data_IF_214150301126
#
_entry.id   IF_214150301126
#
_cell.length_a   1.000
_cell.length_b   1.000
_cell.length_c   1.000
_cell.angle_alpha   90.00
_cell.angle_beta   90.00
_cell.angle_gamma   90.00
#
_symmetry.space_group_name_H-M   'P 1'
#
loop_
_entity.id
_entity.type
_entity.pdbx_description
1 polymer ?
#
# COMPACT_ATOMS: atom_id res chain seq x y z
N UNK A 1 44.69 -1.19 -32.03
CA UNK A 1 43.42 -1.37 -30.98
C UNK A 1 42.32 -2.08 -31.84
N UNK A 2 41.92 -3.26 -31.69
CA UNK A 2 40.88 -3.94 -32.81
C UNK A 2 39.70 -3.54 -33.05
N UNK A 3 39.30 -2.66 -34.00
CA UNK A 3 37.90 -2.70 -33.71
C UNK A 3 36.45 -3.12 -32.88
N UNK A 4 36.81 -4.49 -32.54
CA UNK A 4 36.32 -5.56 -31.65
C UNK A 4 36.39 -4.65 -30.40
N UNK A 5 37.39 -4.58 -29.94
CA UNK A 5 37.74 -4.08 -28.51
C UNK A 5 36.91 -2.63 -27.90
N UNK A 6 37.02 -1.39 -29.36
CA UNK A 6 36.29 -0.48 -29.33
C UNK A 6 34.88 -0.70 -28.97
N UNK A 7 34.35 -1.23 -29.91
CA UNK A 7 32.57 -1.01 -29.48
C UNK A 7 32.38 -2.09 -28.43
N UNK A 8 33.26 -3.25 -27.57
CA UNK A 8 32.70 -3.43 -26.66
C UNK A 8 33.19 -2.79 -25.62
N UNK A 9 34.26 -1.75 -25.27
CA UNK A 9 34.42 -0.60 -24.53
C UNK A 9 33.65 0.51 -24.37
N UNK A 10 33.00 0.51 -25.75
CA UNK A 10 31.69 1.39 -26.09
C UNK A 10 30.22 0.70 -25.33
N UNK A 11 30.54 -0.41 -25.50
CA UNK A 11 28.78 -0.97 -24.86
C UNK A 11 28.94 -0.92 -23.44
N UNK A 12 30.30 -1.74 -23.16
CA UNK A 12 30.73 -1.22 -21.77
C UNK A 12 30.25 0.43 -20.99
N UNK A 13 31.02 1.35 -21.70
CA UNK A 13 31.08 2.73 -21.25
C UNK A 13 29.43 2.87 -20.80
N UNK A 14 29.21 2.87 -22.15
CA UNK A 14 26.75 3.48 -22.26
C UNK A 14 26.28 2.39 -21.11
N UNK A 15 26.74 1.15 -20.82
CA UNK A 15 25.90 0.14 -19.49
C UNK A 15 26.28 0.93 -18.06
N UNK A 16 27.76 1.40 -18.24
CA UNK A 16 28.12 2.48 -16.90
C UNK A 16 27.33 3.72 -16.82
N UNK A 17 27.05 4.14 -17.54
CA UNK A 17 25.88 4.87 -17.65
C UNK A 17 24.56 4.86 -16.87
N UNK A 18 24.28 4.24 -17.19
CA UNK A 18 22.80 4.13 -16.97
C UNK A 18 22.84 3.49 -15.10
N UNK A 19 23.50 3.15 -14.48
CA UNK A 19 23.46 3.29 -13.12
C UNK A 19 23.60 4.90 -12.29
N UNK A 20 24.39 5.76 -13.23
CA UNK A 20 24.41 7.30 -12.59
C UNK A 20 23.27 7.86 -13.41
N UNK A 21 22.72 7.35 -14.44
CA UNK A 21 20.82 7.91 -14.49
C UNK A 21 20.25 7.46 -13.03
N UNK A 22 19.98 6.49 -12.98
CA UNK A 22 19.76 5.28 -11.87
C UNK A 22 20.05 6.17 -10.36
N UNK A 23 21.31 6.42 -9.79
CA UNK A 23 21.58 7.47 -9.12
C UNK A 23 21.02 8.23 -8.99
N UNK A 24 20.74 9.27 -9.74
CA UNK A 24 20.15 10.49 -9.68
C UNK A 24 18.42 10.27 -9.69
N UNK A 25 18.41 9.19 -10.56
CA UNK A 25 16.52 9.06 -10.17
C UNK A 25 15.89 8.62 -8.39
N UNK A 26 17.02 7.88 -7.74
CA UNK A 26 17.07 7.48 -7.02
C UNK A 26 17.00 8.27 -5.49
N UNK A 27 17.73 9.59 -5.77
CA UNK A 27 17.90 10.79 -4.61
C UNK A 27 16.80 11.31 -5.34
N UNK A 28 16.23 11.94 -6.17
CA UNK A 28 15.00 12.30 -7.10
C UNK A 28 13.70 12.01 -6.12
N UNK A 29 13.81 10.83 -6.21
CA UNK A 29 12.36 9.76 -5.12
C UNK A 29 12.93 10.26 -3.91
N UNK A 30 13.62 10.15 -2.96
CA UNK A 30 13.99 10.76 -1.79
C UNK A 30 13.40 11.56 -1.73
N UNK A 31 14.10 12.49 -2.26
CA UNK A 31 13.92 14.42 -2.07
C UNK A 31 12.04 14.32 -2.33
N UNK A 32 11.66 13.83 -3.43
CA UNK A 32 10.35 13.85 -3.31
C UNK A 32 9.16 13.41 -2.47
N UNK A 33 9.99 11.68 -1.69
CA UNK A 33 9.17 11.16 -0.14
C UNK A 33 9.33 12.28 0.51
N UNK A 34 10.50 12.74 1.16
CA UNK A 34 10.79 13.91 1.77
C UNK A 34 9.91 15.31 1.60
N UNK A 35 9.98 15.51 0.46
CA UNK A 35 9.05 17.08 0.08
C UNK A 35 7.45 16.47 0.48
N UNK A 36 6.90 15.37 0.11
CA UNK A 36 5.78 15.14 0.41
C UNK A 36 5.68 15.14 1.85
N UNK A 37 6.45 14.27 2.53
CA UNK A 37 6.14 14.74 4.52
C UNK A 37 6.31 15.62 4.93
N UNK A 38 7.10 17.01 4.61
CA UNK A 38 7.03 17.89 4.96
C UNK A 38 5.62 18.79 4.72
N UNK A 39 5.07 18.67 3.53
CA UNK A 39 4.18 19.48 3.24
C UNK A 39 2.65 18.84 3.90
N UNK A 40 2.54 17.46 3.98
CA UNK A 40 1.41 16.90 4.58
C UNK A 40 1.86 16.68 6.13
N UNK A 41 3.01 17.01 7.03
CA UNK A 41 3.34 17.33 8.65
C UNK A 41 1.60 17.71 9.24
N UNK A 42 1.82 19.07 9.09
CA UNK A 42 0.41 19.81 9.62
C UNK A 42 -0.56 18.98 9.25
N UNK A 43 -1.17 18.29 8.28
CA UNK A 43 -2.43 17.86 8.50
C UNK A 43 -2.13 16.57 8.94
N UNK A 44 -1.36 15.85 8.73
CA UNK A 44 -0.83 14.30 9.83
C UNK A 44 -0.99 14.88 11.36
N UNK A 45 -0.60 15.80 11.43
CA UNK A 45 -0.55 15.65 13.43
C UNK A 45 -1.61 16.51 13.66
N UNK A 46 -2.77 17.10 12.47
CA UNK A 46 -3.76 17.84 13.04
C UNK A 46 -4.93 16.56 13.29
N UNK A 47 -4.86 15.91 12.23
CA UNK A 47 -5.81 14.96 12.03
C UNK A 47 -5.80 13.69 12.22
N UNK A 48 -4.43 13.10 12.44
CA UNK A 48 -3.97 11.59 12.80
C UNK A 48 -3.20 11.95 14.33
N UNK A 49 -2.48 12.44 14.54
CA UNK A 49 -2.24 12.11 15.58
C UNK A 49 -3.10 12.07 16.37
N UNK A 50 -4.28 13.33 17.12
CA UNK A 50 -4.58 13.48 17.74
C UNK A 50 -5.76 12.09 18.08
N UNK A 51 -5.65 11.45 17.18
CA UNK A 51 -6.73 10.45 17.53
C UNK A 51 -6.15 8.98 18.21
N UNK A 52 -7.39 8.60 18.73
CA UNK A 52 -7.15 7.77 19.19
C UNK A 52 -6.89 6.40 18.35
N UNK A 53 -5.71 5.28 19.22
CA UNK A 53 -5.35 4.32 18.60
C UNK A 53 -6.41 3.33 18.11
N UNK A 54 -6.23 3.26 16.51
CA UNK A 54 -6.94 2.52 15.59
C UNK A 54 -6.17 2.00 14.59
N UNK A 55 -6.94 0.88 13.38
CA UNK A 55 -5.72 -0.09 13.30
C UNK A 55 -5.93 1.00 11.38
N UNK A 56 -6.51 2.15 11.31
CA UNK A 56 -6.58 2.55 9.96
C UNK A 56 -5.04 3.77 10.44
N UNK A 57 -5.21 3.94 11.89
CA UNK A 57 -3.83 5.19 12.22
C UNK A 57 -2.40 3.98 12.26
N UNK A 58 -2.27 3.15 12.68
CA UNK A 58 -1.20 2.36 12.87
C UNK A 58 -0.86 1.79 11.43
N UNK A 59 -1.70 1.38 10.33
CA UNK A 59 -1.37 1.25 8.95
C UNK A 59 -1.07 2.48 8.30
N UNK A 60 -1.33 3.45 8.53
CA UNK A 60 -0.90 4.63 7.50
C UNK A 60 0.73 4.99 8.35
N UNK A 61 0.89 5.00 9.70
CA UNK A 61 1.98 5.15 10.20
C UNK A 61 2.73 4.39 9.49
N UNK A 62 3.09 2.88 9.52
CA UNK A 62 3.48 2.39 8.80
C UNK A 62 4.24 1.76 7.61
N UNK A 63 2.77 2.26 6.72
CA UNK A 63 3.14 2.52 4.85
C UNK A 63 4.22 4.02 4.89
N UNK A 64 3.64 5.08 5.89
CA UNK A 64 4.27 6.19 5.42
C UNK A 64 5.73 6.15 5.78
N UNK A 65 5.81 5.60 6.95
CA UNK A 65 7.66 5.10 7.54
C UNK A 65 8.37 4.51 6.59
N UNK A 66 7.21 3.04 7.19
CA UNK A 66 8.19 2.22 5.97
C UNK A 66 8.44 2.11 4.20
N UNK A 67 7.69 3.51 4.01
CA UNK A 67 7.76 4.18 2.36
C UNK A 67 9.35 4.65 2.80
N UNK A 68 9.20 5.59 3.98
CA UNK A 68 11.15 6.56 3.33
C UNK A 68 12.02 5.85 4.16
N UNK A 69 11.80 4.60 4.80
CA UNK A 69 13.08 3.51 4.82
C UNK A 69 13.06 2.69 3.78
N UNK A 70 12.50 2.55 3.27
CA UNK A 70 12.18 1.60 1.90
C UNK A 70 13.13 2.35 0.79
N UNK A 71 12.54 3.70 0.39
CA UNK A 71 13.26 4.22 -0.38
C UNK A 71 14.88 4.98 -0.34
N UNK A 72 15.18 5.02 1.29
CA UNK A 72 16.27 5.52 1.72
C UNK A 72 16.96 4.18 1.38
N UNK A 73 16.83 2.74 1.68
CA UNK A 73 16.92 2.15 1.48
C UNK A 73 17.69 1.76 0.17
N UNK A 74 16.66 1.40 -1.43
CA UNK A 74 16.69 1.85 -2.55
C UNK A 74 17.77 2.74 -2.65
N UNK A 75 18.11 4.05 -2.31
CA UNK A 75 18.49 4.87 -2.19
C UNK A 75 20.76 4.33 -2.10
N UNK A 76 20.47 4.12 -1.01
CA UNK A 76 21.92 3.75 -0.04
C UNK A 76 22.31 2.93 -1.30
N UNK A 77 21.68 1.67 -1.74
CA UNK A 77 21.96 0.46 -2.02
C UNK A 77 22.50 0.67 -3.20
N UNK A 78 21.62 1.53 -4.13
CA UNK A 78 22.31 1.92 -5.57
C UNK A 78 23.61 2.81 -5.68
N UNK A 79 23.40 3.69 -4.56
CA UNK A 79 24.80 4.69 -4.26
C UNK A 79 26.02 3.31 -4.14
N UNK A 80 26.17 2.44 -3.00
CA UNK A 80 27.06 1.73 -2.50
C UNK A 80 27.39 0.71 -3.44
N UNK A 81 26.16 0.21 -4.79
CA UNK A 81 26.74 -0.50 -5.86
C UNK A 81 27.58 0.55 -6.82
N UNK A 82 27.67 1.41 -7.02
CA UNK A 82 28.02 2.93 -7.92
C UNK A 82 29.50 2.54 -7.44
N UNK A 83 30.47 2.15 -5.93
CA UNK A 83 30.96 2.79 -5.48
C UNK A 83 31.92 1.19 -5.55
N UNK A 84 33.30 1.33 -6.60
CA UNK A 84 34.14 0.39 -6.49
C UNK A 84 34.74 -0.58 -4.92
N UNK A 85 34.88 -1.53 -5.21
CA UNK A 85 35.09 -2.41 -4.17
C UNK A 85 34.65 -2.76 -2.82
N UNK A 86 33.25 -2.13 -2.82
CA UNK A 86 32.50 -2.45 -1.69
C UNK A 86 31.80 -3.49 -2.01
N UNK A 87 31.37 -4.42 -3.26
CA UNK A 87 30.49 -5.54 -3.79
C UNK A 87 30.98 -6.74 -3.37
N UNK A 88 30.97 -7.61 -2.17
CA UNK A 88 30.90 -9.06 -2.30
C UNK A 88 30.14 -9.90 -3.02
N UNK A 89 30.66 -11.19 -3.56
CA UNK A 89 29.60 -12.04 -4.19
C UNK A 89 28.54 -12.34 -3.41
N UNK A 90 28.03 -12.78 -2.28
CA UNK A 90 27.57 -13.10 -1.25
C UNK A 90 26.44 -11.64 -1.49
N UNK A 91 27.01 -10.36 -1.07
CA UNK A 91 26.10 -9.04 -0.81
C UNK A 91 25.22 -9.08 -1.94
N UNK A 92 26.23 -9.32 -3.16
CA UNK A 92 25.44 -9.25 -4.61
C UNK A 92 24.15 -10.48 -5.19
N UNK A 93 24.01 -11.63 -4.33
CA UNK A 93 23.20 -12.68 -4.63
C UNK A 93 21.79 -11.64 -3.67
N UNK A 94 22.51 -11.45 -2.57
CA UNK A 94 21.29 -11.52 -1.62
C UNK A 94 20.55 -10.35 -1.35
N UNK A 95 21.35 -9.36 -2.29
CA UNK A 95 20.50 -7.94 -2.11
C UNK A 95 19.22 -7.77 -3.35
N UNK A 96 19.06 -8.52 -4.79
CA UNK A 96 18.20 -8.44 -5.46
C UNK A 96 17.11 -9.26 -4.98
N UNK A 97 16.74 -10.19 -4.24
CA UNK A 97 15.44 -10.77 -3.29
C UNK A 97 15.27 -10.16 -2.56
N UNK A 98 16.74 -9.36 -1.75
CA UNK A 98 16.29 -8.41 -0.49
C UNK A 98 15.61 -7.20 -0.92
N UNK A 99 15.65 -6.47 -1.76
CA UNK A 99 15.14 -5.44 -2.46
C UNK A 99 13.44 -5.36 -2.94
N UNK A 100 13.53 -6.78 -3.58
CA UNK A 100 11.87 -7.40 -4.14
C UNK A 100 11.34 -7.57 -2.67
N UNK A 101 11.43 -8.30 -2.30
CA UNK A 101 10.74 -8.65 -0.66
C UNK A 101 10.57 -7.46 -0.24
N UNK A 102 11.49 -6.09 -0.02
CA UNK A 102 11.11 -5.13 0.57
C UNK A 102 9.91 -4.15 0.03
N UNK A 103 10.13 -4.22 -0.93
CA UNK A 103 9.08 -3.77 -1.80
C UNK A 103 7.56 -4.29 -2.32
N UNK A 104 7.80 -5.79 -2.07
CA UNK A 104 6.37 -6.41 -1.96
C UNK A 104 5.92 -6.20 -0.98
N UNK A 105 6.98 -6.47 0.54
CA UNK A 105 5.90 -5.91 1.81
C UNK A 105 4.96 -4.34 1.64
N UNK A 106 5.88 -3.65 0.88
CA UNK A 106 4.95 -2.08 0.82
C UNK A 106 3.96 -2.35 0.58
N UNK A 107 4.05 -3.00 -1.13
CA UNK A 107 2.71 -3.53 -1.96
C UNK A 107 1.39 -4.33 -1.17
N UNK A 108 1.72 -5.11 -0.35
CA UNK A 108 1.05 -5.77 0.50
C UNK A 108 0.54 -5.56 1.23
N UNK A 109 1.39 -4.46 1.99
CA UNK A 109 0.40 -3.58 3.22
C UNK A 109 -0.60 -2.10 2.30
N UNK A 110 0.04 -2.02 1.24
CA UNK A 110 -0.82 -1.52 0.45
C UNK A 110 -2.42 -1.98 0.05
N UNK A 111 -2.12 -3.64 -0.72
CA UNK A 111 -2.96 -4.05 -0.77
C UNK A 111 -4.42 -4.50 0.18
N UNK A 112 -3.87 -4.70 1.64
CA UNK A 112 -4.05 -4.99 2.66
C UNK A 112 -6.06 -3.85 2.67
N UNK A 113 -5.00 -2.52 3.01
CA UNK A 113 -5.60 -1.27 3.15
C UNK A 113 -6.78 -1.06 2.03
N UNK A 114 -6.34 -1.51 0.70
CA UNK A 114 -7.15 -1.63 -0.38
C UNK A 114 -8.81 -2.29 -0.56
N UNK A 115 -8.18 -3.74 0.35
CA UNK A 115 -9.18 -4.50 0.58
C UNK A 115 -10.30 -4.45 1.58
N UNK A 116 -9.59 -3.69 2.91
CA UNK A 116 -10.61 -3.31 3.49
C UNK A 116 -11.20 -2.19 3.51
N UNK A 117 -11.09 -1.77 2.55
CA UNK A 117 -11.85 -0.22 2.07
C UNK A 117 -12.56 -0.56 0.99
N UNK A 118 -12.90 -1.96 0.36
CA UNK A 118 -13.39 -2.73 -0.69
C UNK A 118 -14.48 -2.94 0.74
N UNK A 119 -14.07 -4.00 1.36
CA UNK A 119 -15.22 -4.91 2.31
C UNK A 119 -16.18 -3.70 2.61
N UNK A 120 -15.52 -2.60 2.93
CA UNK A 120 -16.53 -1.75 3.43
C UNK A 120 -17.34 -0.84 2.53
N UNK A 121 -16.71 -0.79 0.79
CA UNK A 121 -17.90 -0.17 0.30
C UNK A 121 -18.94 -1.15 -0.11
N UNK A 122 -18.86 -2.72 0.32
CA UNK A 122 -19.74 -3.73 -0.21
C UNK A 122 -20.36 -4.03 1.15
N UNK A 123 -20.50 -2.83 1.63
CA UNK A 123 -21.57 -2.69 3.13
C UNK A 123 -21.37 -4.68 3.92
N UNK A 124 -19.50 -4.32 4.59
CA UNK A 124 -19.20 -5.73 5.09
C UNK A 124 -19.86 -6.85 4.91
N UNK A 125 -20.03 -7.30 3.61
CA UNK A 125 -20.40 -8.62 3.37
C UNK A 125 -18.85 -9.44 3.13
N UNK A 126 -18.86 -10.55 4.42
CA UNK A 126 -17.93 -11.32 4.49
C UNK A 126 -17.54 -12.40 3.48
N UNK A 127 -18.45 -12.74 2.54
CA UNK A 127 -17.83 -13.46 1.25
C UNK A 127 -17.23 -12.64 0.18
N UNK A 128 -17.22 -11.14 0.13
CA UNK A 128 -16.14 -10.02 -0.64
C UNK A 128 -14.80 -10.18 0.05
N UNK A 129 -14.87 -10.89 1.72
CA UNK A 129 -13.92 -10.40 2.43
C UNK A 129 -13.35 -11.49 2.21
N UNK A 130 -13.82 -13.17 2.60
CA UNK A 130 -12.94 -14.21 1.92
C UNK A 130 -12.82 -14.37 0.81
N UNK A 131 -13.64 -14.20 -0.46
CA UNK A 131 -12.78 -13.82 -1.72
C UNK A 131 -11.90 -13.32 -2.16
N UNK A 132 -11.40 -12.12 -1.76
CA UNK A 132 -10.41 -11.25 -1.66
C UNK A 132 -9.14 -11.49 -1.03
N UNK A 133 -9.28 -12.02 0.20
CA UNK A 133 -8.17 -12.50 0.79
C UNK A 133 -7.60 -13.96 -0.08
N UNK A 134 -8.14 -15.13 -0.08
CA UNK A 134 -7.90 -15.98 -1.20
C UNK A 134 -7.39 -15.73 -2.43
N UNK A 135 -7.83 -14.71 -3.05
CA UNK A 135 -6.79 -14.26 -4.24
C UNK A 135 -6.00 -13.49 -4.13
N UNK A 136 -5.74 -12.52 -2.47
CA UNK A 136 -4.09 -12.10 -2.08
C UNK A 136 -3.48 -13.49 -2.10
N UNK A 137 -3.77 -14.31 -1.33
CA UNK A 137 -2.82 -15.27 -0.58
C UNK A 137 -2.16 -15.83 -2.33
N UNK A 138 -3.16 -16.10 -3.16
CA UNK A 138 -3.04 -16.43 -4.29
C UNK A 138 -2.16 -15.88 -4.93
N UNK A 139 -2.62 -15.19 -4.78
CA UNK A 139 -0.76 -13.24 -5.86
C UNK A 139 0.29 -13.64 -4.91
N UNK A 140 0.94 -13.57 -3.39
CA UNK A 140 1.42 -13.73 -2.68
C UNK A 140 2.16 -15.11 -2.79
N UNK A 141 1.95 -16.28 -3.01
CA UNK A 141 1.99 -17.84 -3.30
C UNK A 141 2.55 -17.35 -4.98
N UNK A 142 2.05 -16.94 -5.58
CA UNK A 142 2.81 -16.97 -6.99
C UNK A 142 3.92 -15.87 -7.29
N UNK A 143 3.80 -14.61 -6.39
CA UNK A 143 5.01 -13.63 -6.41
C UNK A 143 6.36 -14.09 -5.81
N UNK A 144 6.08 -15.43 -4.68
CA UNK A 144 7.33 -15.97 -4.17
C UNK A 144 7.70 -17.39 -4.93
N UNK A 145 7.02 -17.90 -5.56
CA UNK A 145 7.22 -19.11 -6.11
C UNK A 145 7.89 -18.37 -7.25
N UNK A 146 7.84 -17.30 -8.37
CA UNK A 146 8.47 -17.03 -9.52
C UNK A 146 9.73 -16.27 -8.69
N UNK A 147 9.16 -15.73 -7.82
CA UNK A 147 10.99 -15.19 -6.90
C UNK A 147 12.11 -16.33 -6.86
N UNK A 148 11.54 -17.14 -6.39
CA UNK A 148 12.36 -18.66 -6.45
C UNK A 148 12.65 -19.54 -6.70
N UNK A 149 11.90 -19.88 -8.05
CA UNK A 149 12.40 -19.97 -9.72
C UNK A 149 13.52 -18.67 -10.11
N UNK A 150 13.70 -17.71 -9.74
CA UNK A 150 14.41 -16.69 -10.42
C UNK A 150 15.53 -16.70 -9.79
N UNK A 151 15.79 -16.87 -8.41
CA UNK A 151 16.93 -17.04 -7.50
C UNK A 151 17.97 -18.38 -8.07
N UNK A 152 16.72 -19.51 -8.24
CA UNK A 152 17.35 -20.91 -8.64
C UNK A 152 18.29 -20.84 -9.84
N UNK A 153 17.93 -19.65 -10.66
CA UNK A 153 17.97 -19.75 -12.32
C UNK A 153 18.98 -18.98 -11.87
N UNK A 154 18.73 -18.17 -11.46
CA UNK A 154 20.57 -17.15 -10.80
C UNK A 154 21.62 -17.81 -10.62
N UNK A 155 21.64 -18.58 -9.77
CA UNK A 155 22.39 -19.82 -8.54
C UNK A 155 23.13 -20.11 -10.13
N UNK A 156 22.46 -20.48 -10.86
CA UNK A 156 22.99 -21.33 -11.88
C UNK A 156 24.22 -20.97 -12.68
N UNK A 157 23.84 -19.80 -13.59
CA UNK A 157 23.80 -18.37 -14.36
C UNK A 157 25.52 -18.18 -13.70
N UNK A 158 25.18 -17.22 -12.37
CA UNK A 158 26.43 -16.96 -11.70
C UNK A 158 27.63 -18.09 -11.46
N UNK A 159 27.29 -19.39 -11.46
CA UNK A 159 28.28 -19.90 -11.48
C UNK A 159 29.49 -20.09 -12.85
N UNK A 160 28.72 -19.70 -13.78
CA UNK A 160 29.41 -20.10 -15.32
C UNK A 160 30.14 -18.67 -15.37
N UNK A 161 29.37 -17.59 -15.48
CA UNK A 161 29.93 -16.32 -15.80
C UNK A 161 30.84 -15.18 -15.35
N UNK A 162 31.19 -15.85 -13.90
CA UNK A 162 32.36 -15.32 -12.77
C UNK A 162 34.07 -15.32 -13.25
N UNK A 163 34.54 -15.11 -14.37
CA UNK A 163 35.25 -15.50 -15.12
C UNK A 163 35.64 -13.96 -15.65
N UNK A 164 34.64 -13.03 -15.61
CA UNK A 164 34.80 -11.48 -16.52
C UNK A 164 34.85 -10.21 -15.10
N UNK A 165 35.95 -10.05 -14.84
CA UNK A 165 36.07 -8.96 -13.39
C UNK A 165 34.88 -7.95 -14.19
N UNK A 166 33.68 -7.58 -13.83
CA UNK A 166 32.95 -6.65 -13.97
C UNK A 166 32.73 -5.90 -13.12
N UNK A 167 32.13 -4.65 -13.44
CA UNK A 167 32.05 -3.59 -12.47
C UNK A 167 30.41 -3.47 -11.62
N UNK A 168 30.19 -3.82 -10.94
CA UNK A 168 29.05 -4.04 -9.74
C UNK A 168 28.47 -5.73 -10.31
N UNK A 169 26.86 -5.54 -9.90
CA UNK A 169 26.93 -6.47 -9.45
C UNK A 169 26.33 -6.83 -11.09
N UNK A 170 26.63 -8.06 -11.86
CA UNK A 170 25.72 -8.52 -13.00
C UNK A 170 24.20 -8.61 -12.54
N UNK A 171 23.39 -7.54 -13.21
CA UNK A 171 22.20 -8.33 -12.82
C UNK A 171 22.21 -9.09 -13.97
N UNK A 172 22.34 -10.62 -13.45
CA UNK A 172 22.15 -12.07 -14.62
C UNK A 172 20.75 -12.12 -14.21
N UNK A 173 20.13 -11.23 -15.51
CA UNK A 173 18.62 -11.15 -15.40
C UNK A 173 18.35 -12.16 -16.08
N UNK A 174 18.03 -13.47 -15.22
CA UNK A 174 17.25 -14.66 -16.30
C UNK A 174 15.97 -14.64 -17.47
N UNK A 175 15.90 -13.41 -17.81
CA UNK A 175 14.56 -12.95 -19.02
C UNK A 175 13.47 -13.21 -17.98
N UNK A 176 12.99 -13.32 -16.98
CA UNK A 176 11.98 -13.51 -16.06
C UNK A 176 11.58 -12.72 -14.98
N UNK A 177 12.48 -11.45 -14.75
CA UNK A 177 11.97 -10.69 -13.76
C UNK A 177 10.26 -9.79 -14.26
N UNK A 178 10.38 -9.83 -15.11
CA UNK A 178 9.00 -8.65 -15.82
C UNK A 178 7.95 -9.56 -15.17
N UNK A 179 7.29 -11.03 -15.30
CA UNK A 179 6.60 -11.69 -14.15
C UNK A 179 6.50 -11.76 -13.26
N UNK A 180 7.67 -11.23 -12.16
CA UNK A 180 7.20 -11.36 -11.04
C UNK A 180 6.15 -10.26 -10.30
N UNK A 181 6.17 -9.27 -10.91
CA UNK A 181 5.19 -8.05 -10.67
C UNK A 181 3.65 -8.56 -11.29
N UNK A 182 3.20 -9.52 -12.21
CA UNK A 182 2.29 -9.65 -13.05
C UNK A 182 1.03 -9.86 -12.03
N UNK A 183 1.24 -10.83 -11.21
CA UNK A 183 0.24 -11.53 -9.92
C UNK A 183 -0.50 -10.27 -9.20
N UNK A 184 0.69 -9.49 -8.77
CA UNK A 184 -0.17 -8.27 -7.92
C UNK A 184 -0.49 -7.12 -9.00
N UNK A 185 -0.28 -7.31 -9.97
CA UNK A 185 -0.88 -6.29 -11.17
C UNK A 185 -2.32 -6.61 -11.67
N UNK A 186 -2.67 -7.96 -11.85
CA UNK A 186 -3.67 -8.64 -12.52
C UNK A 186 -4.58 -8.36 -11.04
N UNK A 187 -4.09 -8.89 -9.84
CA UNK A 187 -4.83 -8.40 -8.43
C UNK A 187 -5.50 -6.86 -8.52
N UNK A 188 -4.40 -6.32 -8.34
CA UNK A 188 -4.86 -4.60 -8.05
C UNK A 188 -5.52 -4.47 -9.74
N UNK A 189 -5.99 -4.80 -10.89
CA UNK A 189 -6.99 -4.27 -11.99
C UNK A 189 -8.09 -5.10 -11.65
N UNK A 190 -7.97 -6.08 -10.26
CA UNK A 190 -9.58 -6.99 -10.22
C UNK A 190 -10.29 -6.02 -9.30
N UNK A 191 -9.16 -5.61 -8.08
CA UNK A 191 -9.50 -4.97 -6.95
C UNK A 191 -10.36 -3.36 -7.29
N UNK A 192 -9.27 -3.09 -8.73
CA UNK A 192 -9.95 -1.69 -9.12
C UNK A 192 -11.29 -1.93 -10.19
N UNK A 193 -11.18 -3.14 -11.03
CA UNK A 193 -12.75 -3.62 -11.65
C UNK A 193 -13.98 -3.40 -10.38
N UNK A 194 -13.76 -4.04 -9.12
CA UNK A 194 -14.92 -4.38 -8.25
C UNK A 194 -15.25 -3.10 -7.98
N UNK A 195 -14.15 -1.94 -7.40
CA UNK A 195 -14.33 -0.59 -7.23
C UNK A 195 -15.21 0.27 -8.09
N UNK A 196 -14.76 -0.23 -9.70
CA UNK A 196 -15.29 0.68 -11.05
C UNK A 196 -16.92 0.59 -11.21
N UNK A 197 -16.94 -0.89 -10.81
CA UNK A 197 -18.37 -1.74 -11.01
C UNK A 197 -19.33 -1.17 -9.72
N UNK A 198 -18.62 -1.25 -8.48
CA UNK A 198 -19.81 -0.40 -7.25
C UNK A 198 -19.81 1.17 -7.69
N UNK A 199 -18.93 1.59 -8.03
CA UNK A 199 -18.95 2.90 -8.33
C UNK A 199 -19.56 3.12 -9.16
N UNK A 200 -19.96 2.89 -10.60
CA UNK A 200 -20.71 3.09 -11.57
C UNK A 200 -21.96 2.36 -11.43
N UNK A 201 -22.55 1.62 -10.63
CA UNK A 201 -23.71 1.00 -10.21
C UNK A 201 -24.46 1.74 -8.77
N UNK A 202 -23.55 2.72 -8.20
CA UNK A 202 -23.83 3.33 -7.27
C UNK A 202 -23.94 4.90 -7.75
N UNK A 203 -23.43 5.12 -8.44
CA UNK A 203 -23.67 6.52 -9.12
C UNK A 203 -24.98 6.29 -9.89
N UNK A 204 -25.10 5.07 -10.78
CA UNK A 204 -26.10 5.34 -12.00
C UNK A 204 -27.85 4.84 -11.27
N UNK A 205 -27.61 4.59 -9.46
CA UNK A 205 -28.98 4.34 -8.75
C UNK A 205 -29.07 6.09 -8.08
N UNK A 206 -27.86 7.00 -7.95
CA UNK A 206 -28.14 7.53 -7.47
C UNK A 206 -28.08 9.12 -8.30
N UNK A 207 -27.94 9.16 -9.65
CA UNK A 207 -28.27 9.85 -10.66
C UNK A 207 -29.81 9.70 -10.89
N UNK A 208 -30.24 8.68 -10.61
CA UNK A 208 -32.06 8.21 -10.82
C UNK A 208 -32.37 9.30 -9.49
N UNK A 209 -32.23 9.07 -8.13
CA UNK A 209 -32.97 9.62 -7.25
C UNK A 209 -32.40 11.34 -6.62
N UNK A 210 -31.86 11.88 -7.06
CA UNK A 210 -32.23 13.78 -7.14
C UNK A 210 -30.40 13.98 -6.50
N UNK A 211 -30.17 15.06 -7.22
CA UNK A 211 -29.60 15.97 -6.98
C UNK A 211 -28.39 16.21 -5.64
N UNK A 212 -28.50 15.46 -4.61
CA UNK A 212 -27.85 15.74 -3.53
C UNK A 212 -26.64 14.68 -2.85
N UNK A 213 -25.43 15.19 -3.57
CA UNK A 213 -24.40 14.40 -3.29
C UNK A 213 -23.88 13.91 -2.42
N UNK A 214 -24.41 12.42 -1.71
CA UNK A 214 -23.77 12.34 -0.23
C UNK A 214 -22.59 11.73 -0.46
N UNK A 215 -21.87 12.23 0.97
CA UNK A 215 -20.78 11.99 1.27
C UNK A 215 -20.26 10.50 0.75
N UNK A 216 -21.26 9.52 0.04
CA UNK A 216 -20.69 7.84 -0.01
C UNK A 216 -20.40 8.05 -1.13
N UNK A 217 -20.66 9.32 -2.18
CA UNK A 217 -20.33 9.34 -3.61
C UNK A 217 -18.83 9.89 -3.99
N UNK A 218 -18.37 11.51 -2.81
CA UNK A 218 -16.86 11.56 -3.00
C UNK A 218 -16.35 10.54 -2.31
N UNK A 219 -16.76 9.63 -1.07
CA UNK A 219 -15.41 8.40 -0.92
C UNK A 219 -15.97 7.66 -1.70
N UNK A 220 -16.48 7.27 -2.92
CA UNK A 220 -16.17 6.33 -3.78
C UNK A 220 -15.66 7.01 -5.04
N UNK A 221 -15.78 8.19 -5.28
CA UNK A 221 -14.98 8.91 -5.82
C UNK A 221 -13.61 9.01 -6.25
N UNK A 222 -12.64 9.11 -5.04
CA UNK A 222 -11.70 9.21 -4.56
C UNK A 222 -10.89 8.33 -4.02
N UNK A 223 -12.23 6.41 -3.68
CA UNK A 223 -11.69 5.44 -4.04
C UNK A 223 -10.67 4.14 -4.98
N UNK A 224 -11.84 5.55 -5.99
CA UNK A 224 -11.49 4.90 -7.75
C UNK A 224 -10.31 5.39 -8.28
N UNK A 225 -10.69 6.94 -8.05
CA UNK A 225 -9.36 7.36 -8.51
C UNK A 225 -7.89 6.75 -8.14
N UNK A 226 -7.73 6.33 -6.69
CA UNK A 226 -6.83 5.65 -6.25
C UNK A 226 -6.25 4.60 -6.83
N UNK A 227 -7.28 3.44 -6.59
CA UNK A 227 -7.17 1.98 -7.27
C UNK A 227 -6.63 2.40 -9.08
N UNK A 228 -7.17 3.33 -9.69
CA UNK A 228 -7.20 3.98 -10.51
C UNK A 228 -4.95 4.11 -10.99
N UNK A 229 -4.97 4.85 -9.95
CA UNK A 229 -3.62 5.75 -9.85
C UNK A 229 -2.08 4.34 -9.67
N UNK A 230 -3.04 3.25 -8.93
CA UNK A 230 -2.07 2.58 -7.96
C UNK A 230 -1.68 1.30 -9.69
N UNK A 231 -2.93 1.26 -10.15
CA UNK A 231 -3.42 -0.21 -11.46
C UNK A 231 -2.33 0.91 -12.60
N UNK A 232 -2.37 2.38 -12.79
CA UNK A 232 -1.43 2.88 -13.96
C UNK A 232 0.07 2.28 -13.23
N UNK A 233 0.35 2.85 -12.33
CA UNK A 233 1.78 2.66 -11.89
C UNK A 233 2.61 1.44 -12.00
N UNK A 234 1.44 0.53 -11.62
CA UNK A 234 1.63 -0.74 -11.63
C UNK A 234 2.02 -1.52 -13.36
N UNK A 235 0.77 -1.11 -13.97
CA UNK A 235 1.33 -1.53 -15.67
C UNK A 235 2.44 -0.81 -16.22
N UNK A 236 2.60 0.33 -15.97
CA UNK A 236 3.66 1.37 -16.35
C UNK A 236 5.13 1.13 -16.10
N UNK A 237 5.09 0.32 -14.90
CA UNK A 237 6.48 -0.72 -14.37
C UNK A 237 6.54 -2.08 -15.55
N UNK A 238 5.60 -2.88 -15.13
CA UNK A 238 5.63 -3.65 -16.35
C UNK A 238 5.98 -3.31 -17.59
N UNK A 239 5.31 -2.72 -18.15
CA UNK A 239 5.98 -2.09 -19.39
C UNK A 239 7.25 -1.72 -19.47
N UNK A 240 7.48 -0.80 -18.83
CA UNK A 240 9.10 -0.70 -18.81
C UNK A 240 10.10 -1.58 -18.64
N UNK A 241 9.97 -2.36 -17.23
CA UNK A 241 10.68 -3.65 -17.18
C UNK A 241 10.22 -4.27 -18.59
N UNK A 242 9.24 -4.82 -19.43
CA UNK A 242 9.66 -5.54 -20.65
C UNK A 242 9.83 -4.83 -21.78
N UNK A 243 10.35 -3.46 -21.45
CA UNK A 243 11.41 -2.80 -22.34
C UNK A 243 10.06 -2.42 -23.90
N UNK A 244 8.71 -2.36 -23.69
CA UNK A 244 8.25 -2.27 -25.06
C UNK A 244 8.03 -0.48 -24.45
N UNK A 245 8.40 0.13 -24.15
CA UNK A 245 8.14 1.73 -23.72
C UNK A 245 9.38 2.03 -24.39
N UNK A 246 10.53 1.83 -24.82
CA UNK A 246 11.47 2.26 -25.80
C UNK A 246 12.13 3.09 -24.63
N UNK A 247 12.08 3.35 -23.23
CA UNK A 247 11.94 4.30 -22.07
C UNK A 247 13.07 3.08 -21.11
N UNK A 248 14.71 3.89 -20.70
CA UNK A 248 15.18 2.90 -19.72
C UNK A 248 14.16 2.58 -18.05
N UNK A 249 14.22 1.47 -17.94
CA UNK A 249 13.75 1.52 -16.42
C UNK A 249 14.33 2.46 -15.47
N UNK A 250 13.43 3.06 -14.80
CA UNK A 250 14.23 4.09 -13.55
C UNK A 250 14.59 3.56 -12.35
N UNK A 251 14.26 2.00 -11.89
CA UNK A 251 14.70 1.58 -11.25
C UNK A 251 13.04 1.10 -9.68
N UNK A 252 13.17 0.77 -9.02
CA UNK A 252 12.46 0.61 -8.44
C UNK A 252 11.59 1.98 -7.39
N UNK A 253 12.57 2.87 -6.58
CA UNK A 253 12.67 3.89 -6.20
C UNK A 253 11.36 4.72 -6.73
N UNK A 254 11.61 5.44 -7.68
CA UNK A 254 10.21 6.26 -8.29
C UNK A 254 9.00 5.53 -7.87
N UNK A 255 8.81 4.47 -8.36
CA UNK A 255 7.61 3.31 -7.94
C UNK A 255 7.32 3.34 -6.66
N UNK A 256 8.41 2.76 -5.49
CA UNK A 256 8.11 2.47 -4.09
C UNK A 256 7.24 4.46 -3.63
N UNK A 257 7.89 5.60 -3.93
CA UNK A 257 8.28 6.76 -3.80
C UNK A 257 6.34 7.15 -4.56
N UNK A 258 5.76 6.78 -5.71
CA UNK A 258 4.80 6.78 -6.06
C UNK A 258 3.53 6.57 -5.35
N UNK A 259 3.96 5.21 -4.98
CA UNK A 259 2.91 4.25 -4.66
C UNK A 259 2.51 5.18 -3.21
N UNK A 260 3.49 4.94 -2.44
CA UNK A 260 3.54 5.91 -1.10
C UNK A 260 2.72 6.97 -0.81
N UNK A 261 3.40 7.73 -1.43
CA UNK A 261 2.89 9.19 -1.37
C UNK A 261 1.13 9.18 -1.65
N UNK A 262 0.70 8.61 -2.92
CA UNK A 262 -0.88 8.67 -3.49
C UNK A 262 -1.06 7.75 -2.13
N UNK A 263 -0.93 6.89 -1.22
CA UNK A 263 -1.67 5.91 -0.21
C UNK A 263 -1.89 7.08 0.72
N UNK A 264 -0.67 7.68 1.12
CA UNK A 264 -0.91 8.47 2.19
C UNK A 264 -1.79 9.84 2.30
N UNK A 265 -1.65 10.43 1.14
CA UNK A 265 -2.27 11.52 0.36
C UNK A 265 -3.94 11.04 0.73
N UNK A 266 -4.22 9.88 0.03
CA UNK A 266 -5.74 9.40 0.14
C UNK A 266 -6.20 9.04 1.22
N UNK A 267 -5.57 8.91 2.50
CA UNK A 267 -5.56 7.90 3.99
C UNK A 267 -5.74 9.82 4.79
N UNK A 268 -4.83 11.00 4.29
CA UNK A 268 -5.27 11.63 4.84
C UNK A 268 -6.43 12.68 4.09
N UNK A 269 -6.59 12.56 3.16
CA UNK A 269 -7.87 13.26 2.30
C UNK A 269 -8.99 12.79 3.09
N UNK A 270 -9.33 11.40 3.10
CA UNK A 270 -10.22 10.42 4.08
C UNK A 270 -10.62 10.95 5.34
N UNK A 271 -9.29 10.89 5.78
CA UNK A 271 -9.37 11.58 6.99
C UNK A 271 -10.07 12.93 7.98
N UNK A 272 -9.37 13.80 6.47
CA UNK A 272 -9.75 15.12 6.40
C UNK A 272 -10.97 15.68 6.34
N UNK A 273 -12.00 14.46 5.36
CA UNK A 273 -13.09 14.49 5.18
C UNK A 273 -14.15 14.24 6.05
N UNK A 274 -13.57 13.26 6.77
CA UNK A 274 -14.27 12.21 7.66
C UNK A 274 -14.52 13.52 9.03
N UNK A 275 -13.69 14.53 9.51
CA UNK A 275 -13.19 15.25 10.56
C UNK A 275 -14.13 16.38 10.51
N UNK A 276 -14.53 16.90 9.00
CA UNK A 276 -14.89 17.99 8.89
C UNK A 276 -16.01 17.75 8.61
N UNK A 277 -17.23 16.58 8.52
CA UNK A 277 -18.35 16.34 8.25
C UNK A 277 -18.79 15.33 9.70
N UNK A 278 -17.96 14.94 10.61
CA UNK A 278 -18.38 14.13 11.37
C UNK A 278 -18.34 15.28 12.90
N UNK A 279 -17.10 16.04 12.92
CA UNK A 279 -16.56 16.79 14.27
C UNK A 279 -16.83 18.33 13.57
N UNK A 280 -17.02 18.72 13.07
CA UNK A 280 -17.17 20.07 12.65
C UNK A 280 -18.25 20.58 12.02
N UNK A 281 -19.55 19.56 12.64
CA UNK A 281 -20.98 19.77 12.37
C UNK A 281 -21.80 20.31 13.14
N UNK A 282 -21.16 21.79 13.91
CA UNK A 282 -22.06 22.57 14.29
C UNK A 282 -22.65 24.30 13.62
N UNK A 283 -23.32 23.17 12.46
CA UNK A 283 -23.97 24.19 11.02
C UNK A 283 -25.45 23.63 11.32
N UNK A 284 -26.28 24.47 11.22
CA UNK A 284 -27.77 23.94 11.94
C UNK A 284 -28.68 23.54 10.47
N UNK A 285 -27.68 23.04 9.56
CA UNK A 285 -28.32 22.88 8.22
C UNK A 285 -28.28 21.74 7.20
N UNK A 286 -27.17 20.71 7.73
CA UNK A 286 -27.43 19.07 7.55
C UNK A 286 -27.67 18.60 8.48
N UNK A 287 -28.37 17.04 8.57
CA UNK A 287 -28.64 16.45 9.22
C UNK A 287 -27.44 15.27 9.49
N UNK A 288 -27.27 15.07 10.81
CA UNK A 288 -26.59 14.47 11.55
C UNK A 288 -26.81 12.76 10.70
N UNK A 289 -25.88 12.20 10.69
CA UNK A 289 -26.35 10.56 10.49
C UNK A 289 -25.77 9.50 11.88
N UNK A 290 -26.37 9.09 12.56
CA UNK A 290 -26.07 8.00 13.63
C UNK A 290 -25.70 7.17 13.21
N UNK A 291 -23.86 7.06 13.53
CA UNK A 291 -23.58 5.79 13.02
C UNK A 291 -24.53 4.85 14.21
N UNK A 292 -25.06 3.40 13.54
CA UNK A 292 -25.74 2.51 15.00
C UNK A 292 -24.25 1.57 15.22
N UNK A 293 -24.21 2.12 17.30
CA UNK A 293 -23.26 1.84 17.57
C UNK A 293 -23.36 -0.06 17.11
N UNK A 294 -22.09 -0.55 17.52
CA UNK A 294 -21.35 -1.83 16.94
C UNK A 294 -22.28 -2.92 17.89
N UNK A 295 -22.91 -3.75 17.65
CA UNK A 295 -23.95 -4.73 18.50
C UNK A 295 -22.86 -5.65 19.65
N UNK A 296 -23.11 -4.86 20.98
CA UNK A 296 -22.62 -5.94 22.02
C UNK A 296 -22.97 -6.91 22.54
N UNK A 297 -22.16 -7.62 21.84
CA UNK A 297 -22.05 -9.44 22.13
C UNK A 297 -22.65 -9.67 23.76
N UNK A 298 -23.84 -9.59 23.99
CA UNK A 298 -24.29 -10.34 25.50
C UNK A 298 -24.29 -11.79 25.12
N UNK A 299 -23.41 -12.34 25.82
CA UNK A 299 -23.47 -13.95 25.89
C UNK A 299 -25.00 -14.26 26.78
N UNK A 300 -25.64 -14.62 26.39
CA UNK A 300 -26.70 -15.01 27.25
C UNK A 300 -26.70 -16.52 27.86
N UNK A 301 -26.04 -16.81 29.14
CA UNK A 301 -26.22 -18.02 29.79
C UNK A 301 -27.67 -18.17 29.89
N UNK A 302 -28.05 -19.53 29.51
CA UNK A 302 -29.72 -19.85 29.78
C UNK A 302 -29.47 -20.57 30.97
N UNK A 303 -30.75 -20.11 31.96
CA UNK A 303 -30.94 -20.82 33.04
C UNK A 303 -32.44 -20.80 32.88
N UNK A 304 -32.95 -22.40 32.88
CA UNK A 304 -34.43 -22.45 32.60
C UNK A 304 -34.94 -22.69 34.06
N UNK A 305 -36.17 -22.26 34.44
CA UNK A 305 -37.62 -22.44 35.26
C UNK A 305 -38.34 -22.08 36.31
N UNK A 306 -39.41 -22.30 36.04
CA UNK A 306 -40.70 -21.70 36.87
C UNK A 306 -40.87 -20.78 37.31
N UNK A 307 -42.57 -20.91 37.04
CA UNK A 307 -43.78 -20.68 37.31
C UNK A 307 -44.22 -19.29 38.71
N UNK A 308 -44.87 -18.49 37.98
CA UNK A 308 -45.84 -17.76 39.06
C UNK A 308 -46.03 -16.16 39.48
N UNK A 309 -47.15 -15.39 39.35
CA UNK A 309 -47.82 -14.75 39.73
C UNK A 309 -47.49 -13.27 40.29
N UNK A 310 -48.16 -12.72 40.03
CA UNK A 310 -48.82 -11.01 40.42
C UNK A 310 -47.90 -9.76 41.06
N UNK A 311 -48.47 -8.86 40.85
CA UNK A 311 -49.01 -8.01 40.95
C UNK A 311 -47.44 -6.24 41.23
N UNK A 312 -47.80 -5.39 40.87
CA UNK A 312 -48.07 -4.36 41.17
C UNK A 312 -46.65 -3.34 41.95
N UNK A 313 -46.04 -2.08 41.83
CA UNK A 313 -46.15 -0.89 42.60
C UNK A 313 -44.87 -0.34 41.98
N UNK A 314 -45.10 1.30 41.75
CA UNK A 314 -44.18 2.15 41.84
C UNK A 314 -42.67 2.15 42.00
N UNK A 315 -41.86 2.85 41.11
CA UNK A 315 -40.45 3.27 41.87
C UNK A 315 -40.54 4.85 41.97
N UNK A 316 -40.50 5.36 43.24
CA UNK A 316 -40.27 6.65 43.75
C UNK A 316 -38.71 6.36 44.45
N UNK A 317 -37.85 7.22 44.10
CA UNK A 317 -36.62 7.59 44.62
C UNK A 317 -35.96 6.63 46.12
N UNK A 318 -34.55 7.24 45.55
CA UNK A 318 -33.48 7.10 46.96
C UNK A 318 -32.94 6.38 46.57
N UNK A 319 -30.95 6.67 47.04
CA UNK A 319 -30.14 7.03 47.17
C UNK A 319 -28.53 7.00 47.04
N UNK A 320 -27.49 7.49 46.80
CA UNK A 320 -26.37 7.78 47.60
C UNK A 320 -25.53 6.62 47.51
N UNK A 321 -24.39 6.07 47.23
CA UNK A 321 -23.17 6.51 48.07
C UNK A 321 -21.78 5.96 46.87
N UNK A 322 -20.91 7.36 47.41
CA UNK A 322 -19.52 7.29 46.71
C UNK A 322 -18.82 6.44 47.64
N UNK A 323 -17.15 6.03 47.51
CA UNK A 323 -16.52 7.33 46.68
C UNK A 323 -15.25 6.69 45.70
N UNK A 324 -14.41 7.82 44.66
CA UNK A 324 -13.76 8.63 45.04
C UNK A 324 -12.04 8.26 45.87
N UNK A 325 -11.19 7.36 45.20
CA UNK A 325 -9.93 8.07 45.59
C UNK A 325 -8.91 8.33 44.41
N UNK A 326 -8.28 9.21 45.04
CA UNK A 326 -7.22 10.25 44.41
C UNK A 326 -5.84 10.04 44.77
N UNK A 327 -4.98 10.21 44.25
CA UNK A 327 -3.24 10.11 43.87
C UNK A 327 -2.81 10.83 45.27
N UNK A 328 -1.61 9.55 45.58
CA UNK A 328 -0.02 9.74 45.64
C UNK A 328 1.10 9.37 45.04
#
# INVERSE_FOLDING_TARGET
MDPTDEAEFLKLYRLNLIPLYVVRESISSLVWVLHDYFVTLEDEITYIWKQKACLSKIMFLWIRYYTIILVAFDTVQIHAFAIRGVTSRGLCVAIDPTTRIAGAISLWSIEIVMQLRIYVLFNRSKKMLFFNAGLFTISIGLFLWIMVVNAINRNKLIVNDLHIGLLGCPGVNGGSQWAQWIPATVFELTLFGFALYKGIMSNTIRIKIGNRLSLGAVIISENVIYFFSIACLLVFNNLMVVGATKIPWFGFGPFHAAIGIVTSRMLIHLRKFSYKNLEGGDDPHLPTLSISEPPTFRITVGEADGENIGTTIASHDVERAFPVIEST
#
